data_IF_222373233256
#
_entry.id   IF_222373233256
#
_cell.length_a   1.000
_cell.length_b   1.000
_cell.length_c   1.000
_cell.angle_alpha   90.00
_cell.angle_beta   90.00
_cell.angle_gamma   90.00
#
_symmetry.space_group_name_H-M   'P 1'
#
loop_
_entity.id
_entity.type
_entity.pdbx_description
1 polymer ?
#
# COMPACT_ATOMS: atom_id res chain seq x y z
N UNK A 1 12.87 9.90 -5.75
CA UNK A 1 11.44 9.08 -6.00
C UNK A 1 12.10 8.37 -5.05
N UNK A 2 13.13 7.07 -5.06
CA UNK A 2 12.77 6.06 -3.86
C UNK A 2 12.68 7.05 -2.81
N UNK A 3 13.24 7.69 -2.04
CA UNK A 3 13.16 8.45 -0.49
C UNK A 3 11.51 8.91 -0.36
N UNK A 4 11.21 8.89 -1.69
CA UNK A 4 9.87 9.19 -1.20
C UNK A 4 8.48 8.12 -1.44
N UNK A 5 9.25 7.19 -1.84
CA UNK A 5 8.77 6.07 -1.40
C UNK A 5 8.61 5.42 -0.23
N UNK A 6 10.13 5.47 -0.05
CA UNK A 6 10.51 4.99 1.68
C UNK A 6 9.56 5.54 2.27
N UNK A 7 9.50 7.11 2.09
CA UNK A 7 8.31 7.41 3.48
C UNK A 7 6.98 7.96 3.28
N UNK A 8 6.59 6.86 2.18
CA UNK A 8 5.18 6.63 1.86
C UNK A 8 4.65 6.57 2.37
N UNK A 9 3.07 7.45 3.45
CA UNK A 9 2.28 6.97 4.32
C UNK A 9 0.75 7.93 4.04
N UNK A 10 -0.08 7.08 4.59
CA UNK A 10 -1.69 7.57 4.16
C UNK A 10 -1.50 8.59 5.49
N UNK A 11 -1.99 9.48 4.63
CA UNK A 11 -2.41 10.96 5.41
C UNK A 11 -3.71 11.27 5.69
N UNK A 12 -3.97 11.34 7.26
CA UNK A 12 -5.57 11.22 7.64
C UNK A 12 -6.36 10.36 6.97
N UNK A 13 -7.40 9.79 6.10
CA UNK A 13 -8.17 8.82 5.84
C UNK A 13 -7.96 9.32 3.93
N UNK A 14 -6.97 9.99 3.59
CA UNK A 14 -7.18 10.36 2.28
C UNK A 14 -6.27 9.09 1.47
N UNK A 15 -6.95 7.37 1.69
CA UNK A 15 -6.59 6.54 1.38
C UNK A 15 -6.50 6.46 -0.69
N UNK A 16 -7.72 7.16 -1.13
CA UNK A 16 -7.46 7.36 -2.77
C UNK A 16 -6.04 8.32 -3.34
N UNK A 17 -5.90 9.08 -2.49
CA UNK A 17 -4.53 9.98 -3.24
C UNK A 17 -3.19 9.04 -2.94
N UNK A 18 -2.84 8.07 -1.50
CA UNK A 18 -2.31 7.35 -1.39
C UNK A 18 -1.95 6.64 -2.72
N UNK A 19 -3.22 5.55 -2.66
CA UNK A 19 -2.93 4.20 -3.98
C UNK A 19 -2.78 5.07 -5.33
N UNK A 20 -3.21 6.28 -5.54
CA UNK A 20 -2.32 6.48 -6.90
C UNK A 20 -1.16 7.42 -6.61
N UNK A 21 -0.63 7.78 -5.51
CA UNK A 21 0.81 8.63 -5.60
C UNK A 21 1.43 7.15 -5.66
N UNK A 22 0.87 5.59 -4.60
CA UNK A 22 2.01 4.91 -4.68
C UNK A 22 2.24 4.30 -5.80
N UNK A 23 0.94 4.13 -6.64
CA UNK A 23 1.37 3.18 -8.16
C UNK A 23 1.68 4.13 -8.82
N UNK A 24 1.62 5.26 -8.84
CA UNK A 24 2.57 6.17 -9.38
C UNK A 24 4.63 6.15 -9.29
N UNK A 25 4.52 5.84 -8.34
CA UNK A 25 5.97 5.70 -7.64
C UNK A 25 6.57 4.37 -8.12
N UNK A 26 5.36 3.61 -7.80
CA UNK A 26 5.82 1.98 -8.32
C UNK A 26 6.33 1.65 -9.74
N UNK A 27 5.51 2.51 -10.65
CA UNK A 27 5.97 2.53 -11.94
C UNK A 27 7.22 3.24 -11.90
N UNK A 28 7.60 4.33 -11.44
CA UNK A 28 8.62 4.98 -11.05
C UNK A 28 10.27 4.32 -11.12
N UNK A 29 9.97 3.45 -9.85
CA UNK A 29 10.82 2.90 -9.09
C UNK A 29 10.54 1.24 -9.16
N UNK A 30 10.54 0.53 -10.39
CA UNK A 30 9.78 -0.69 -10.07
C UNK A 30 11.39 -1.97 -9.44
N UNK A 31 12.25 -1.66 -8.95
CA UNK A 31 13.29 -2.32 -8.10
C UNK A 31 12.78 -2.30 -6.82
N UNK A 32 12.01 -0.62 -6.24
CA UNK A 32 11.28 -1.22 -5.09
C UNK A 32 10.13 -1.95 -4.69
N UNK A 33 10.08 -2.50 -5.58
CA UNK A 33 8.72 -3.48 -5.94
C UNK A 33 8.69 -4.34 -7.17
N UNK A 34 10.04 -5.05 -6.78
CA UNK A 34 10.06 -6.16 -7.85
C UNK A 34 9.05 -7.38 -8.48
N UNK A 35 7.86 -7.75 -7.60
CA UNK A 35 7.43 -8.35 -7.79
C UNK A 35 6.04 -8.15 -6.61
N UNK A 36 4.92 -8.54 -7.31
CA UNK A 36 3.71 -8.37 -6.46
C UNK A 36 3.51 -8.62 -4.76
N UNK A 37 4.56 -9.32 -4.14
CA UNK A 37 4.55 -9.81 -2.99
C UNK A 37 4.99 -8.49 -2.56
N UNK A 38 6.48 -7.94 -2.71
CA UNK A 38 6.84 -6.70 -2.86
C UNK A 38 5.69 -5.43 -2.78
N UNK A 39 5.30 -5.60 -3.61
CA UNK A 39 3.89 -4.48 -4.00
C UNK A 39 3.24 -4.27 -2.83
N UNK A 40 2.63 -5.90 -2.54
CA UNK A 40 1.50 -5.50 -1.34
C UNK A 40 1.89 -5.32 0.15
N UNK A 41 3.71 -5.78 0.33
CA UNK A 41 4.28 -5.57 1.58
C UNK A 41 4.64 -4.14 1.84
N UNK A 42 4.99 -3.34 0.61
CA UNK A 42 4.83 -1.81 0.90
C UNK A 42 4.06 -1.17 0.89
N UNK A 43 2.88 -1.73 0.53
CA UNK A 43 1.50 -0.43 0.19
C UNK A 43 1.15 -0.63 1.72
N UNK A 44 1.11 -2.12 2.34
CA UNK A 44 1.08 -2.81 3.44
C UNK A 44 1.51 -1.46 4.58
N UNK A 45 2.80 -1.44 4.75
CA UNK A 45 3.59 -0.68 5.30
C UNK A 45 3.15 0.95 5.23
N UNK A 46 2.89 1.28 4.58
CA UNK A 46 2.06 2.28 4.66
C UNK A 46 0.81 2.74 4.82
N UNK A 47 0.44 2.04 5.39
CA UNK A 47 -1.21 1.61 6.26
C UNK A 47 -0.94 2.08 7.99
N UNK A 48 -2.38 2.75 7.95
CA UNK A 48 -2.35 3.16 9.51
C UNK A 48 -2.08 1.94 10.57
N UNK A 49 -1.34 1.77 11.56
CA UNK A 49 -1.15 0.84 12.21
C UNK A 49 -2.22 -0.22 12.80
N UNK A 50 -3.61 0.72 13.03
CA UNK A 50 -4.97 0.55 12.92
C UNK A 50 -5.52 -0.79 12.63
N UNK A 51 -4.96 -0.88 10.88
CA UNK A 51 -5.76 -1.53 9.80
C UNK A 51 -4.34 -2.86 9.88
N UNK A 52 -3.18 -2.34 9.84
CA UNK A 52 -2.36 -3.72 9.54
C UNK A 52 -2.26 -4.97 9.56
N UNK A 53 -2.66 -5.15 11.05
CA UNK A 53 -3.50 -6.79 11.81
C UNK A 53 -4.15 -7.03 10.99
N UNK A 54 -5.44 -6.62 10.40
CA UNK A 54 -6.08 -7.26 9.28
C UNK A 54 -5.69 -7.97 7.93
N UNK A 55 -4.46 -7.19 7.76
CA UNK A 55 -3.59 -8.16 6.18
C UNK A 55 -2.83 -9.29 7.12
N UNK A 56 -2.78 -9.15 7.81
CA UNK A 56 -1.98 -10.54 8.46
C UNK A 56 -2.72 -11.78 8.23
N UNK A 57 -4.05 -11.47 8.68
CA UNK A 57 -5.11 -13.07 8.36
C UNK A 57 -5.40 -13.03 7.04
N UNK A 58 -5.16 -12.25 6.09
CA UNK A 58 -6.12 -12.73 4.81
C UNK A 58 -4.55 -12.70 4.11
N UNK A 59 -4.58 -13.85 3.42
CA UNK A 59 -3.81 -14.56 2.33
C UNK A 59 -3.86 -13.68 1.26
N UNK A 60 -3.20 -12.70 0.72
CA UNK A 60 -3.21 -11.54 -0.24
C UNK A 60 -2.71 -12.50 -1.00
N UNK A 61 -3.47 -12.12 -2.54
CA UNK A 61 -2.82 -12.45 -3.71
C UNK A 61 -2.53 -11.63 -4.79
N UNK A 62 -3.08 -10.71 -4.62
CA UNK A 62 -3.52 -9.39 -5.33
C UNK A 62 -3.09 -8.47 -4.68
N UNK A 63 -2.43 -7.20 -5.67
CA UNK A 63 -2.72 -5.44 -4.82
C UNK A 63 -4.22 -4.94 -5.44
N UNK A 64 -5.12 -5.29 -5.94
CA UNK A 64 -6.33 -5.41 -5.81
C UNK A 64 -7.38 -5.69 -4.47
N UNK A 65 -6.82 -6.89 -3.89
CA UNK A 65 -7.62 -7.15 -2.95
C UNK A 65 -6.97 -6.43 -1.66
N UNK A 66 -5.45 -6.02 -1.67
CA UNK A 66 -5.36 -5.46 -0.63
C UNK A 66 -5.85 -3.92 -0.62
N UNK A 67 -6.17 -3.11 -1.89
CA UNK A 67 -6.57 -1.94 -1.76
C UNK A 67 -8.13 -1.93 -1.14
N UNK A 68 -8.94 -3.04 -2.07
CA UNK A 68 -10.45 -3.36 -1.58
C UNK A 68 -10.69 -3.29 0.06
N UNK A 69 -9.30 -4.30 0.74
CA UNK A 69 -9.86 -4.36 2.69
C UNK A 69 -9.21 -2.95 3.16
N UNK A 70 -8.25 -1.87 2.65
CA UNK A 70 -8.00 -1.00 2.96
C UNK A 70 -9.12 -0.09 2.99
N UNK A 71 -9.78 0.13 1.57
CA UNK A 71 -10.84 0.59 1.60
C UNK A 71 -12.20 -0.02 2.47
N UNK A 72 -12.19 -0.71 3.01
CA UNK A 72 -13.37 -1.53 3.72
C UNK A 72 -13.34 -0.60 5.56
N UNK A 73 -11.25 -0.86 5.72
CA UNK A 73 -11.37 -0.54 6.68
C UNK A 73 -11.18 0.73 7.43
N UNK A 74 -11.32 1.69 6.29
CA UNK A 74 -11.07 3.09 6.70
C UNK A 74 -12.05 4.01 6.58
N UNK A 75 -13.00 3.58 5.46
CA UNK A 75 -14.62 4.23 5.83
C UNK A 75 -15.17 3.50 7.15
#
# INVERSE_FOLDING_TARGET
MEDEFYDMTVKGNDLKTYIRRFQELATLCPNMVPNTEKLIEAFICGLPMSIKGNFTASKLQTFEEAINIAQRLMD
#
